data_IF_431558188868
#
_entry.id   IF_431558188868
#
_cell.length_a   1.000
_cell.length_b   1.000
_cell.length_c   1.000
_cell.angle_alpha   90.00
_cell.angle_beta   90.00
_cell.angle_gamma   90.00
#
_symmetry.space_group_name_H-M   'P 1'
#
loop_
_entity.id
_entity.type
_entity.pdbx_description
1 polymer ?
#
# COMPACT_ATOMS: atom_id res chain seq x y z
N UNK A 1 6.37 -3.47 -20.09
CA UNK A 1 5.41 -3.81 -18.77
C UNK A 1 5.94 -3.52 -17.79
N UNK A 2 5.30 -3.17 -16.81
CA UNK A 2 5.52 -2.80 -15.62
C UNK A 2 5.41 -0.88 -15.42
N UNK A 3 5.44 -0.59 -16.55
CA UNK A 3 4.77 1.12 -16.21
C UNK A 3 3.53 1.50 -14.89
N UNK A 4 2.68 0.36 -14.99
CA UNK A 4 1.70 0.86 -14.13
C UNK A 4 1.52 -0.72 -13.13
N UNK A 5 0.99 -0.91 -11.86
CA UNK A 5 0.97 -1.57 -10.96
C UNK A 5 -0.97 -1.79 -10.92
N UNK A 6 -1.51 -2.98 -10.73
CA UNK A 6 -2.91 -3.85 -10.36
C UNK A 6 -2.81 -3.33 -8.86
N UNK A 7 -3.26 -2.09 -8.96
CA UNK A 7 -3.92 -1.62 -6.82
C UNK A 7 -4.60 -2.72 -6.52
N UNK A 8 -3.95 -3.47 -4.98
CA UNK A 8 -4.44 -4.39 -4.37
C UNK A 8 -4.55 -5.58 -4.48
N UNK A 9 -3.81 -5.81 -5.30
CA UNK A 9 -2.59 -6.82 -5.85
C UNK A 9 -1.27 -6.63 -5.35
N UNK A 10 -0.86 -8.31 -4.82
CA UNK A 10 0.39 -8.34 -4.21
C UNK A 10 0.45 -8.00 -2.46
N UNK A 11 1.59 -8.34 -1.86
CA UNK A 11 1.58 -7.59 -0.78
C UNK A 11 3.67 -8.14 -0.45
N UNK A 12 3.55 -7.01 0.35
CA UNK A 12 5.20 -7.64 0.89
C UNK A 12 5.67 -8.45 1.65
N UNK A 13 4.73 -9.41 2.72
CA UNK A 13 4.83 -10.55 3.67
C UNK A 13 4.56 -11.56 3.04
N UNK A 14 3.42 -11.60 2.24
CA UNK A 14 2.66 -12.83 1.79
C UNK A 14 2.84 -13.31 0.32
N UNK A 15 3.54 -14.10 -0.01
CA UNK A 15 3.61 -14.97 -1.17
C UNK A 15 2.57 -15.74 -1.39
N UNK A 16 1.30 -15.66 -1.00
CA UNK A 16 0.20 -16.67 -1.03
C UNK A 16 -1.47 -15.76 -0.78
N UNK A 17 -2.34 -16.32 -0.43
CA UNK A 17 -3.38 -15.51 -0.70
C UNK A 17 -3.40 -15.00 0.55
N UNK A 18 -4.09 -13.53 0.90
CA UNK A 18 -3.99 -12.80 2.07
C UNK A 18 -4.96 -13.58 2.97
N UNK A 19 -4.84 -14.05 4.54
CA UNK A 19 -5.53 -14.41 4.89
C UNK A 19 -7.06 -13.11 5.68
N UNK A 20 -6.34 -11.79 5.48
CA UNK A 20 -7.23 -11.52 5.73
C UNK A 20 -8.47 -10.64 4.43
N UNK A 21 -7.99 -11.12 3.23
CA UNK A 21 -8.73 -10.82 2.01
C UNK A 21 -9.80 -11.73 2.16
N UNK A 22 -9.51 -13.11 2.62
CA UNK A 22 -10.46 -14.35 2.32
C UNK A 22 -11.94 -13.55 3.51
N UNK A 23 -10.84 -13.10 4.48
CA UNK A 23 -12.28 -12.59 5.31
C UNK A 23 -13.39 -11.42 4.98
N UNK A 24 -12.61 -10.68 4.48
CA UNK A 24 -13.01 -9.18 3.86
C UNK A 24 -13.77 -9.95 2.31
N UNK A 25 -13.65 -10.40 1.82
CA UNK A 25 -14.40 -11.05 0.45
C UNK A 25 -15.92 -11.86 1.11
N UNK A 26 -15.88 -12.06 2.40
CA UNK A 26 -17.19 -12.96 2.82
C UNK A 26 -17.88 -11.75 3.73
N UNK A 27 -17.28 -10.55 4.14
CA UNK A 27 -17.75 -9.33 4.69
C UNK A 27 -18.89 -8.77 3.41
N UNK A 28 -17.29 -8.11 2.05
CA UNK A 28 -17.93 -7.57 1.02
C UNK A 28 -19.20 -8.30 0.29
N UNK A 29 -19.66 -9.57 0.11
CA UNK A 29 -20.30 -10.27 -0.06
C UNK A 29 -21.84 -9.93 0.63
N UNK A 30 -21.72 -9.75 1.81
CA UNK A 30 -22.74 -9.54 3.00
C UNK A 30 -23.19 -8.10 3.00
N UNK A 31 -21.97 -7.26 2.74
CA UNK A 31 -22.65 -5.87 2.61
C UNK A 31 -23.12 -5.36 1.12
N UNK A 32 -23.30 -6.13 0.03
CA UNK A 32 -23.70 -6.03 -1.76
C UNK A 32 -25.04 -6.72 -1.43
N UNK A 33 -24.99 -7.52 -0.16
CA UNK A 33 -26.73 -8.31 0.21
C UNK A 33 -27.44 -7.03 -0.12
N UNK A 34 -26.93 -6.13 0.99
CA UNK A 34 -28.07 -5.07 1.72
C UNK A 34 -27.62 -3.70 0.54
N UNK A 35 -26.64 -3.35 0.45
CA UNK A 35 -26.45 -2.36 -0.47
C UNK A 35 -26.88 -2.42 -1.72
N UNK A 36 -27.14 -3.70 -2.40
CA UNK A 36 -27.20 -3.84 -3.72
C UNK A 36 -25.90 -3.98 -4.24
N UNK A 37 -25.99 -5.28 -5.48
CA UNK A 37 -24.57 -5.16 -6.40
C UNK A 37 -25.00 -4.00 -7.45
N UNK A 38 -23.45 -3.57 -7.27
CA UNK A 38 -23.11 -2.63 -8.30
C UNK A 38 -21.86 -3.53 -9.41
N UNK A 39 -22.18 -2.61 -10.32
CA UNK A 39 -21.02 -3.06 -11.61
C UNK A 39 -19.82 -2.93 -11.18
N UNK A 40 -19.25 -2.04 -10.45
CA UNK A 40 -17.78 -1.94 -9.72
C UNK A 40 -17.90 -3.55 -9.12
N UNK A 41 -18.35 -3.96 -8.35
CA UNK A 41 -18.07 -5.64 -7.89
C UNK A 41 -17.44 -6.62 -8.94
N UNK A 42 -18.58 -6.64 -10.00
CA UNK A 42 -18.60 -7.71 -10.54
C UNK A 42 -17.36 -7.63 -11.79
N UNK A 43 -16.89 -5.91 -12.00
CA UNK A 43 -15.82 -5.52 -12.40
C UNK A 43 -14.39 -6.05 -11.50
N UNK A 44 -14.54 -5.75 -10.49
CA UNK A 44 -13.85 -6.16 -9.74
C UNK A 44 -13.22 -7.86 -9.00
N UNK A 45 -14.82 -8.68 -9.41
CA UNK A 45 -14.39 -10.01 -9.49
C UNK A 45 -13.67 -10.51 -10.22
N UNK A 46 -14.72 -9.97 -11.29
CA UNK A 46 -13.56 -10.41 -12.55
C UNK A 46 -12.22 -10.66 -12.72
N UNK A 47 -11.88 -8.85 -12.60
CA UNK A 47 -10.78 -8.77 -12.44
C UNK A 47 -9.58 -9.85 -11.32
N UNK A 48 -9.63 -10.08 -10.27
CA UNK A 48 -9.82 -11.13 -9.65
C UNK A 48 -9.33 -12.30 -10.00
N UNK A 49 -10.62 -12.71 -10.77
CA UNK A 49 -10.57 -14.06 -11.71
C UNK A 49 -9.47 -14.04 -12.71
N UNK A 50 -9.34 -13.04 -13.53
CA UNK A 50 -8.58 -12.97 -14.56
C UNK A 50 -6.60 -13.20 -13.71
N UNK A 51 -6.79 -12.25 -12.66
CA UNK A 51 -5.64 -12.17 -12.11
C UNK A 51 -4.74 -13.74 -11.88
N UNK A 52 -5.74 -14.32 -11.45
CA UNK A 52 -5.54 -15.47 -10.97
C UNK A 52 -5.08 -16.71 -11.79
N UNK A 53 -5.57 -16.44 -12.81
CA UNK A 53 -5.48 -16.96 -14.42
C UNK A 53 -4.39 -16.83 -14.82
N UNK A 54 -3.77 -15.51 -14.75
CA UNK A 54 -2.85 -14.72 -15.57
C UNK A 54 -1.40 -14.85 -15.34
N UNK A 55 -0.48 -15.35 -16.53
CA UNK A 55 0.50 -16.19 -15.79
C UNK A 55 1.93 -15.12 -15.41
N UNK A 56 1.77 -13.76 -15.76
CA UNK A 56 2.46 -12.35 -15.00
C UNK A 56 2.32 -12.84 -13.91
N UNK A 57 1.14 -12.53 -13.52
CA UNK A 57 0.26 -12.93 -12.04
C UNK A 57 0.97 -13.98 -11.01
N UNK A 58 0.96 -14.90 -11.69
CA UNK A 58 0.75 -16.44 -10.68
C UNK A 58 2.30 -16.53 -10.55
N UNK A 59 2.97 -16.45 -11.68
CA UNK A 59 4.72 -16.45 -11.64
C UNK A 59 5.00 -15.21 -10.22
N UNK A 60 4.25 -14.09 -10.65
CA UNK A 60 4.80 -13.35 -9.51
C UNK A 60 4.03 -13.53 -8.09
N UNK A 61 3.76 -14.34 -7.85
CA UNK A 61 2.62 -14.55 -6.50
C UNK A 61 1.83 -13.22 -6.20
N UNK A 62 1.15 -12.70 -7.27
CA UNK A 62 0.68 -11.60 -6.96
C UNK A 62 -1.32 -11.38 -6.44
N UNK A 63 -1.41 -11.71 -5.02
CA UNK A 63 -2.60 -12.24 -4.80
C UNK A 63 -3.27 -10.45 -4.56
N UNK A 64 -4.77 -10.89 -4.71
CA UNK A 64 -5.39 -9.80 -3.86
C UNK A 64 -5.05 -10.11 -2.93
N UNK A 65 -5.27 -8.57 -2.26
CA UNK A 65 -4.79 -8.33 -0.54
C UNK A 65 -5.62 -7.23 -0.10
N UNK A 66 -5.74 -7.48 1.34
CA UNK A 66 -7.02 -6.81 2.05
C UNK A 66 -7.52 -5.36 1.96
N UNK A 67 -6.48 -4.70 1.19
CA UNK A 67 -7.13 -3.53 0.15
C UNK A 67 -7.75 -3.24 -0.84
N UNK A 68 -7.55 -4.27 -1.64
CA UNK A 68 -8.89 -4.65 -3.32
C UNK A 68 -10.28 -4.52 -2.49
N UNK A 69 -10.12 -5.43 -1.51
CA UNK A 69 -11.49 -5.79 -1.29
C UNK A 69 -12.54 -4.52 -0.23
N UNK A 70 -11.89 -4.35 0.72
CA UNK A 70 -11.97 -2.95 1.40
C UNK A 70 -12.95 -1.82 0.95
N UNK A 71 -11.86 -1.51 0.08
CA UNK A 71 -12.56 -0.53 -1.40
C UNK A 71 -13.59 -0.51 -1.68
N UNK A 72 -13.85 -1.59 -2.59
CA UNK A 72 -15.54 -1.61 -2.59
C UNK A 72 -15.97 -1.70 -1.55
N UNK A 73 -16.21 -2.38 -0.46
CA UNK A 73 -16.75 -2.04 0.60
C UNK A 73 -17.40 -1.18 1.15
N UNK A 74 -16.28 0.13 1.34
CA UNK A 74 -16.49 1.24 1.64
C UNK A 74 -16.57 2.28 0.53
N UNK A 75 -16.79 2.17 -1.25
CA UNK A 75 -17.95 2.42 -1.86
C UNK A 75 -18.61 2.40 -2.00
N UNK A 76 -19.04 0.58 -1.60
CA UNK A 76 -20.20 0.15 -1.57
C UNK A 76 -21.68 0.78 0.01
N UNK A 77 -20.48 1.38 0.55
CA UNK A 77 -21.19 2.33 1.85
C UNK A 77 -21.32 3.66 1.43
N UNK A 78 -20.94 4.16 0.04
CA UNK A 78 -21.21 5.54 0.04
C UNK A 78 -20.26 6.54 0.49
N UNK A 79 -18.95 6.19 1.17
CA UNK A 79 -17.88 6.50 1.57
C UNK A 79 -17.06 7.52 0.16
N UNK A 80 -16.45 8.49 0.26
CA UNK A 80 -15.75 9.17 -0.77
C UNK A 80 -14.42 8.38 -0.67
N UNK A 81 -13.55 8.55 -2.12
CA UNK A 81 -12.64 7.72 -1.45
C UNK A 81 -11.60 8.26 -1.20
N UNK A 82 -11.55 9.45 -0.78
CA UNK A 82 -10.46 10.34 0.13
C UNK A 82 -10.61 10.13 1.53
N UNK A 83 -11.51 9.19 2.24
CA UNK A 83 -11.75 8.87 3.38
C UNK A 83 -11.52 7.16 3.40
N UNK A 84 -10.91 6.49 2.29
CA UNK A 84 -10.56 5.34 2.54
C UNK A 84 -9.05 5.08 3.33
N UNK A 85 -8.38 6.00 3.32
CA UNK A 85 -7.12 5.99 4.43
C UNK A 85 -7.42 6.33 5.78
N UNK A 86 -8.30 7.55 5.77
CA UNK A 86 -8.71 7.54 7.64
C UNK A 86 -10.00 6.59 7.98
N UNK A 87 -10.80 5.85 7.52
CA UNK A 87 -11.27 4.71 7.82
C UNK A 87 -10.30 3.27 7.89
N UNK A 88 -9.17 3.40 6.86
CA UNK A 88 -8.32 2.06 7.54
C UNK A 88 -7.52 2.56 8.98
N UNK A 89 -7.01 4.03 8.79
CA UNK A 89 -6.15 4.53 10.36
C UNK A 89 -7.13 4.11 11.49
N UNK A 90 -8.36 4.45 11.44
CA UNK A 90 -9.27 4.05 12.64
C UNK A 90 -8.95 2.93 13.72
N UNK A 91 -9.17 1.98 13.16
CA UNK A 91 -9.03 0.30 13.57
C UNK A 91 -7.36 0.25 13.75
N UNK A 92 -6.62 0.70 12.97
CA UNK A 92 -5.23 0.11 13.14
C UNK A 92 -4.45 1.36 14.04
N UNK A 93 -5.29 2.04 14.68
CA UNK A 93 -4.84 3.04 16.01
C UNK A 93 -4.33 2.25 16.98
N UNK A 94 -5.33 1.87 17.58
CA UNK A 94 -4.91 0.66 18.61
C UNK A 94 -3.16 0.05 18.03
N UNK A 95 -3.43 -0.58 16.82
CA UNK A 95 -1.71 -1.44 16.45
C UNK A 95 -0.69 -0.91 17.03
N UNK A 96 -0.81 0.94 16.72
CA UNK A 96 0.15 1.58 16.51
C UNK A 96 0.22 1.95 18.15
N UNK A 97 -0.60 2.39 18.72
CA UNK A 97 -0.40 2.44 20.09
C UNK A 97 0.18 1.35 21.22
N UNK A 98 -0.67 -0.17 20.72
CA UNK A 98 0.35 -0.99 21.18
C UNK A 98 1.45 -1.62 21.06
N UNK A 99 2.28 -1.29 19.74
CA UNK A 99 3.49 -1.19 19.23
C UNK A 99 4.32 0.29 19.67
N UNK A 100 3.70 1.23 20.26
CA UNK A 100 4.53 2.49 20.70
C UNK A 100 4.39 2.17 22.07
N UNK A 101 3.70 1.59 22.62
CA UNK A 101 3.59 1.23 24.18
C UNK A 101 4.57 0.11 24.93
N UNK A 102 4.70 -1.18 23.91
CA UNK A 102 5.99 -2.11 23.78
C UNK A 102 7.04 -1.35 23.33
N UNK A 103 7.05 -0.63 22.70
CA UNK A 103 8.82 0.13 22.47
C UNK A 103 8.75 0.90 23.46
N UNK A 104 8.20 1.60 24.43
CA UNK A 104 8.31 2.20 25.52
C UNK A 104 8.70 1.57 26.57
N UNK A 105 8.27 0.26 26.93
CA UNK A 105 8.54 -0.07 28.25
C UNK A 105 9.43 -1.61 27.82
N UNK A 106 10.17 -1.63 26.41
CA UNK A 106 10.72 -2.57 26.35
C UNK A 106 12.07 -1.92 27.09
N UNK A 107 13.10 -2.69 27.90
CA UNK A 107 14.34 -2.38 28.60
C UNK A 107 15.70 -1.95 27.73
N UNK A 108 15.44 -2.50 26.62
CA UNK A 108 16.75 -2.85 25.36
C UNK A 108 16.47 -1.47 24.19
N UNK A 109 15.20 -1.01 24.62
CA UNK A 109 14.79 -0.31 23.66
C UNK A 109 16.34 1.27 23.03
N UNK A 110 16.12 1.35 22.03
CA UNK A 110 17.07 2.46 21.54
C UNK A 110 17.00 3.22 20.59
N UNK A 111 16.78 4.64 20.63
CA UNK A 111 17.07 5.65 19.50
C UNK A 111 17.20 4.81 18.03
N UNK A 112 15.62 4.90 17.08
CA UNK A 112 16.26 4.64 15.78
C UNK A 112 16.82 5.58 15.12
N UNK A 113 17.93 5.06 14.39
CA UNK A 113 19.26 6.15 14.24
C UNK A 113 19.88 5.49 12.82
N UNK A 114 18.89 5.40 11.10
CA UNK A 114 19.76 4.74 10.59
C UNK A 114 20.84 5.53 10.09
N UNK A 115 21.26 4.81 9.15
CA UNK A 115 22.66 5.32 8.04
C UNK A 115 22.71 5.62 6.68
N UNK A 116 23.51 5.90 6.28
CA UNK A 116 23.00 6.35 4.71
C UNK A 116 24.68 5.84 3.98
N UNK A 117 24.88 5.34 2.63
CA UNK A 117 25.75 5.01 2.07
C UNK A 117 26.02 6.52 1.08
N UNK A 118 26.86 7.31 1.31
CA UNK A 118 26.47 8.48 0.42
C UNK A 118 27.65 8.44 -1.35
N UNK A 119 27.07 8.26 -2.07
CA UNK A 119 27.42 8.13 -3.13
C UNK A 119 27.49 9.25 -4.01
N UNK A 120 27.87 10.74 -3.47
CA UNK A 120 27.96 12.20 -3.81
C UNK A 120 29.45 12.25 -3.94
N UNK A 121 29.53 13.63 -4.90
CA UNK A 121 30.84 14.28 -5.04
C UNK A 121 31.56 14.31 -2.99
N UNK A 122 32.59 14.40 -2.88
CA UNK A 122 33.66 14.43 -1.70
C UNK A 122 33.91 15.90 -1.97
N UNK A 123 33.81 16.14 -0.44
CA UNK A 123 33.99 17.76 -0.03
C UNK A 123 34.69 18.47 -1.23
N UNK A 124 34.06 19.32 -1.71
CA UNK A 124 34.18 20.02 -2.73
C UNK A 124 34.28 21.82 -1.77
N UNK A 125 35.11 22.55 -2.50
CA UNK A 125 35.40 24.21 -2.45
C UNK A 125 34.41 24.74 -2.80
N UNK A 126 33.61 25.62 -1.96
CA UNK A 126 32.15 26.51 -2.67
C UNK A 126 33.22 27.56 -3.44
N UNK A 127 32.50 27.69 -4.51
CA UNK A 127 32.91 28.94 -5.59
C UNK A 127 31.59 30.04 -5.60
N UNK A 128 31.82 31.03 -5.25
CA UNK A 128 31.01 32.33 -5.41
C UNK A 128 30.24 32.24 -6.68
N UNK A 129 28.82 33.38 -6.35
CA UNK A 129 28.12 32.95 -7.42
C UNK A 129 28.71 33.32 -8.92
N UNK A 130 29.49 34.82 -8.67
CA UNK A 130 30.07 35.21 -9.79
C UNK A 130 31.14 34.54 -10.51
N UNK A 131 31.66 33.71 -9.98
CA UNK A 131 32.93 33.15 -9.90
C UNK A 131 32.59 31.22 -10.62
N UNK A 132 31.27 31.27 -10.78
CA UNK A 132 30.72 29.60 -11.25
C UNK A 132 30.61 29.93 -12.91
N UNK A 133 31.16 28.88 -13.56
CA UNK A 133 30.87 28.50 -15.03
C UNK A 133 29.57 28.70 -15.00
N UNK A 134 28.67 29.68 -16.33
CA UNK A 134 27.81 29.98 -16.40
C UNK A 134 27.46 28.88 -17.09
N UNK A 135 26.52 27.78 -16.80
CA UNK A 135 25.94 27.10 -17.69
C UNK A 135 25.69 27.06 -18.93
N UNK A 136 26.70 26.98 -20.31
CA UNK A 136 26.50 27.11 -21.48
C UNK A 136 25.74 25.77 -21.38
N UNK A 137 24.60 25.64 -21.92
CA UNK A 137 23.45 24.70 -22.17
C UNK A 137 22.75 24.04 -21.34
N UNK A 138 21.29 24.79 -21.67
CA UNK A 138 20.04 24.39 -22.12
C UNK A 138 19.21 25.55 -22.31
#
# INVERSE_FOLDING_TARGET
AGEVRLMGFGHRVYKSYDPRARIIKQMAERVFEVTGRNRLLDIALELERIALEDEYFVSRRLYPNVDFYSGIIYQAMGFPVEMFPVLFAIPRTAGWIAHWLEMLQDPEQKIARPRQVYIGPQRRSYIPIEEREKRTGE
#
